data_IF_933014720413
#
_entry.id   IF_933014720413
#
_cell.length_a   1.000
_cell.length_b   1.000
_cell.length_c   1.000
_cell.angle_alpha   90.00
_cell.angle_beta   90.00
_cell.angle_gamma   90.00
#
_symmetry.space_group_name_H-M   'P 1'
#
loop_
_entity.id
_entity.type
_entity.pdbx_description
1 polymer ?
#
# COMPACT_ATOMS: atom_id res chain seq x y z
N UNK A 1 0.39 9.39 17.77
CA UNK A 1 1.51 9.27 17.14
C UNK A 1 1.26 7.95 16.63
N UNK A 2 1.52 7.74 15.53
CA UNK A 2 1.59 6.02 14.70
C UNK A 2 3.08 5.98 14.71
N UNK A 3 3.43 4.80 15.46
CA UNK A 3 4.76 4.13 15.36
C UNK A 3 4.54 3.40 14.10
N UNK A 4 5.97 4.03 13.37
CA UNK A 4 6.17 3.98 11.91
C UNK A 4 6.28 2.26 11.78
N UNK A 5 5.78 1.95 11.49
CA UNK A 5 5.79 0.35 10.80
C UNK A 5 7.18 0.22 9.97
N UNK A 6 8.15 -0.84 10.94
CA UNK A 6 9.25 -0.85 9.63
C UNK A 6 8.92 -2.64 9.15
N UNK A 7 8.71 -2.37 7.76
CA UNK A 7 9.16 -3.41 7.21
C UNK A 7 9.46 -4.54 6.94
N UNK A 8 8.97 -6.03 7.57
CA UNK A 8 9.42 -7.25 7.59
C UNK A 8 10.50 -7.27 6.12
N UNK A 9 11.74 -7.88 6.17
CA UNK A 9 12.52 -8.39 4.91
C UNK A 9 11.94 -8.78 3.69
N UNK A 10 10.35 -9.73 4.23
CA UNK A 10 9.66 -9.62 3.03
C UNK A 10 8.60 -8.41 2.42
N UNK A 11 8.04 -7.68 3.62
CA UNK A 11 7.75 -6.70 3.16
C UNK A 11 8.83 -5.89 1.74
N UNK A 12 9.99 -5.87 2.61
CA UNK A 12 10.92 -4.78 1.77
C UNK A 12 11.30 -5.52 0.37
N UNK A 13 11.40 -6.81 0.19
CA UNK A 13 11.90 -7.68 -1.00
C UNK A 13 10.45 -7.53 -2.01
N UNK A 14 9.33 -7.44 -1.79
CA UNK A 14 8.14 -7.60 -2.48
C UNK A 14 7.86 -5.68 -3.14
N UNK A 15 8.29 -5.04 -1.89
CA UNK A 15 8.38 -3.45 -2.49
C UNK A 15 9.41 -3.46 -3.29
N UNK A 16 10.69 -3.70 -3.47
CA UNK A 16 11.60 -3.59 -4.43
C UNK A 16 11.49 -4.44 -5.86
N UNK A 17 10.62 -5.31 -5.33
CA UNK A 17 10.49 -6.37 -6.76
C UNK A 17 9.34 -5.63 -7.35
N UNK A 18 8.14 -4.49 -6.37
CA UNK A 18 7.59 -3.78 -7.12
C UNK A 18 7.72 -2.54 -7.78
N UNK A 19 9.02 -1.55 -7.44
CA UNK A 19 9.93 -0.65 -7.82
C UNK A 19 10.77 -1.26 -9.31
N UNK A 20 11.52 -2.56 -9.27
CA UNK A 20 11.94 -2.84 -10.19
C UNK A 20 11.00 -3.48 -11.41
N UNK A 21 10.06 -3.77 -11.27
CA UNK A 21 9.15 -4.03 -12.17
C UNK A 21 8.58 -2.67 -12.78
N UNK A 22 8.30 -1.67 -12.00
CA UNK A 22 7.76 -0.70 -12.66
C UNK A 22 9.25 -0.01 -13.21
N UNK A 23 10.23 0.18 -12.84
CA UNK A 23 11.37 0.58 -13.65
C UNK A 23 11.53 0.58 -15.51
N UNK A 24 11.03 -0.46 -15.55
CA UNK A 24 11.01 -1.38 -16.69
C UNK A 24 10.47 0.42 -17.49
N UNK A 25 9.29 0.40 -17.56
CA UNK A 25 8.68 1.81 -17.69
C UNK A 25 8.65 3.36 -17.41
N UNK A 26 9.81 3.19 -17.01
CA UNK A 26 10.52 4.49 -16.89
C UNK A 26 11.49 5.21 -16.98
N UNK A 27 11.88 6.65 -17.31
CA UNK A 27 13.50 6.91 -17.51
C UNK A 27 14.49 7.45 -16.48
N UNK A 28 13.45 8.18 -15.44
CA UNK A 28 14.45 8.78 -14.20
C UNK A 28 13.76 8.23 -12.55
N UNK A 29 15.33 8.31 -11.98
CA UNK A 29 14.66 7.74 -10.86
C UNK A 29 14.87 9.10 -9.88
N UNK A 30 14.51 9.49 -8.85
CA UNK A 30 14.19 10.48 -8.09
C UNK A 30 14.24 9.93 -6.53
N UNK A 31 14.93 10.52 -5.57
CA UNK A 31 15.39 10.26 -4.52
C UNK A 31 15.12 11.70 -3.76
N UNK A 32 14.29 11.71 -2.27
CA UNK A 32 14.64 13.14 -1.52
C UNK A 32 14.91 12.18 0.17
N UNK A 33 16.42 12.54 0.43
CA UNK A 33 16.73 11.82 1.64
C UNK A 33 17.33 13.19 2.30
N UNK A 34 16.83 12.50 3.43
CA UNK A 34 17.07 13.10 5.17
C UNK A 34 19.10 13.21 4.70
N UNK A 35 19.55 13.46 4.48
CA UNK A 35 20.95 13.09 4.72
C UNK A 35 21.78 12.80 5.79
N UNK A 36 21.01 13.89 6.42
CA UNK A 36 22.05 13.93 8.10
C UNK A 36 21.35 12.53 8.93
N UNK A 37 20.41 12.78 8.72
CA UNK A 37 19.75 11.39 9.05
C UNK A 37 20.07 10.11 9.11
N UNK A 38 20.61 9.69 7.72
CA UNK A 38 21.06 8.98 7.08
C UNK A 38 22.64 8.50 8.02
N UNK A 39 23.28 10.30 7.39
CA UNK A 39 24.86 9.80 7.58
C UNK A 39 25.08 8.90 8.92
N UNK A 40 24.46 9.05 10.27
CA UNK A 40 24.83 8.76 11.29
C UNK A 40 25.12 7.52 11.79
N UNK A 41 24.21 6.71 10.63
CA UNK A 41 23.70 5.26 11.11
C UNK A 41 24.34 4.43 9.93
N UNK A 42 24.11 5.35 8.59
CA UNK A 42 24.04 4.67 7.61
C UNK A 42 24.95 4.85 6.39
N UNK A 43 26.78 5.67 6.71
CA UNK A 43 27.21 6.61 6.04
C UNK A 43 27.32 5.91 4.31
N UNK A 44 27.78 4.76 4.75
CA UNK A 44 28.41 4.18 3.25
C UNK A 44 27.28 4.38 2.00
N UNK A 45 25.54 4.09 2.55
CA UNK A 45 24.70 4.40 1.80
C UNK A 45 24.81 5.44 1.11
N UNK A 46 24.93 6.83 1.59
CA UNK A 46 25.44 8.39 1.57
C UNK A 46 26.28 8.25 0.55
N UNK A 47 27.55 8.01 0.73
CA UNK A 47 28.73 7.83 -0.13
C UNK A 47 28.45 7.25 -1.64
N UNK A 48 27.98 5.80 -1.59
CA UNK A 48 27.01 5.24 -2.69
C UNK A 48 26.16 5.72 -3.71
N UNK A 49 25.11 6.89 -3.16
CA UNK A 49 24.63 7.58 -3.61
C UNK A 49 24.79 9.00 -4.20
N UNK A 50 26.39 9.51 -3.41
CA UNK A 50 27.16 10.47 -4.00
C UNK A 50 27.66 9.87 -5.50
N UNK A 51 28.28 8.66 -4.97
CA UNK A 51 29.08 8.24 -6.40
C UNK A 51 28.24 7.86 -7.07
N UNK A 52 27.13 7.28 -7.45
CA UNK A 52 26.36 7.05 -8.43
C UNK A 52 25.20 8.00 -9.03
N UNK A 53 25.05 8.76 -8.53
CA UNK A 53 23.54 9.96 -8.40
C UNK A 53 23.82 11.18 -8.38
N UNK A 54 23.00 11.94 -8.93
CA UNK A 54 23.33 13.47 -9.55
C UNK A 54 22.56 14.45 -8.13
N UNK A 55 23.62 14.58 -7.28
CA UNK A 55 23.06 15.61 -6.54
C UNK A 55 22.30 16.84 -6.73
N UNK A 56 20.86 17.05 -6.83
CA UNK A 56 20.36 18.26 -7.21
C UNK A 56 19.70 19.18 -5.90
N UNK A 57 20.32 20.04 -5.35
CA UNK A 57 19.86 20.79 -4.39
C UNK A 57 20.52 20.58 -3.17
N UNK A 58 19.88 21.46 -2.11
CA UNK A 58 20.89 21.93 -0.90
C UNK A 58 20.19 22.03 0.40
N UNK A 59 18.75 21.61 -0.05
CA UNK A 59 17.53 22.16 1.13
C UNK A 59 17.68 20.85 2.52
N UNK A 60 16.74 20.84 3.68
CA UNK A 60 16.79 20.19 4.68
C UNK A 60 16.85 17.74 4.24
N UNK A 61 16.36 18.07 2.92
CA UNK A 61 16.24 16.71 2.20
C UNK A 61 17.41 17.20 1.26
N UNK A 62 17.92 16.15 0.73
CA UNK A 62 19.03 16.16 -0.37
C UNK A 62 17.96 15.37 -1.42
N UNK A 63 18.04 16.03 -2.83
CA UNK A 63 17.51 15.36 -3.46
C UNK A 63 18.43 14.71 -4.87
N UNK A 64 18.63 13.57 -5.18
CA UNK A 64 19.06 12.67 -5.94
C UNK A 64 18.54 12.40 -7.15
N UNK A 65 19.05 12.50 -8.41
CA UNK A 65 18.46 11.98 -9.81
C UNK A 65 19.26 11.10 -10.26
N UNK A 66 18.72 10.08 -11.39
CA UNK A 66 19.43 9.28 -12.41
C UNK A 66 18.47 8.71 -13.00
N UNK A 67 19.45 8.39 -14.18
CA UNK A 67 18.51 7.56 -15.41
C UNK A 67 18.34 6.20 -14.11
N UNK A 68 17.19 5.42 -14.72
CA UNK A 68 16.98 4.27 -14.26
C UNK A 68 17.83 3.36 -14.81
N UNK A 69 18.30 2.56 -14.38
CA UNK A 69 19.41 1.47 -14.34
C UNK A 69 20.05 0.52 -13.50
N UNK A 70 20.33 -0.40 -13.20
CA UNK A 70 20.72 -1.42 -12.61
C UNK A 70 21.35 -0.62 -11.51
N UNK A 71 22.60 0.21 -11.53
CA UNK A 71 23.07 0.87 -10.23
C UNK A 71 22.60 1.38 -9.52
N UNK A 72 21.78 2.37 -10.01
CA UNK A 72 20.52 3.00 -9.47
C UNK A 72 19.62 2.20 -8.51
N UNK A 73 18.55 1.05 -9.45
CA UNK A 73 18.52 0.32 -8.43
C UNK A 73 18.69 -0.82 -7.20
N UNK A 74 20.03 -0.58 -7.33
CA UNK A 74 20.70 -1.58 -6.15
C UNK A 74 21.01 -0.45 -4.80
N UNK A 75 21.09 1.53 -5.62
CA UNK A 75 20.80 2.52 -4.40
C UNK A 75 19.40 2.35 -3.95
N UNK A 76 18.35 1.94 -4.47
CA UNK A 76 17.42 2.03 -3.92
C UNK A 76 16.89 0.68 -2.56
N UNK A 77 17.78 -0.35 -3.24
CA UNK A 77 17.81 -1.85 -2.37
C UNK A 77 18.11 -1.64 -0.84
N UNK A 78 19.54 -0.69 -1.28
CA UNK A 78 20.51 -0.35 -0.10
C UNK A 78 19.73 0.84 0.81
N UNK A 79 19.08 1.52 0.54
CA UNK A 79 18.07 2.40 1.11
C UNK A 79 16.96 1.33 1.98
N UNK A 80 16.42 0.17 0.61
CA UNK A 80 15.13 -0.44 1.62
C UNK A 80 15.85 -1.40 3.09
N UNK A 81 17.10 -1.57 3.00
CA UNK A 81 17.74 -3.02 3.75
C UNK A 81 18.36 -1.68 5.02
N UNK A 82 18.00 -0.32 5.06
CA UNK A 82 18.69 0.23 6.24
C UNK A 82 16.85 -0.14 6.72
N UNK A 83 17.24 -0.06 8.30
CA UNK A 83 16.52 -0.11 9.81
C UNK A 83 16.19 1.18 10.69
N UNK A 84 15.57 1.57 11.38
CA UNK A 84 14.86 2.38 12.70
C UNK A 84 14.98 3.83 11.50
N UNK A 85 15.46 4.80 12.55
CA UNK A 85 15.27 6.41 12.19
C UNK A 85 15.82 6.38 10.70
N UNK A 86 16.61 5.97 10.63
CA UNK A 86 17.14 6.50 9.31
C UNK A 86 16.70 5.68 7.92
N UNK A 87 15.72 4.40 8.40
CA UNK A 87 14.82 3.75 7.26
C UNK A 87 13.29 4.94 6.66
N UNK A 88 13.17 5.11 8.34
CA UNK A 88 11.70 5.64 8.07
C UNK A 88 11.74 7.24 8.01
N UNK A 89 12.58 7.95 8.50
CA UNK A 89 12.48 9.32 8.45
C UNK A 89 13.95 9.60 7.08
N UNK A 90 15.04 9.26 7.30
CA UNK A 90 15.93 8.79 6.74
C UNK A 90 15.48 9.44 4.71
N UNK A 91 14.56 8.51 4.10
CA UNK A 91 14.08 8.12 3.37
C UNK A 91 12.79 9.21 3.22
N UNK A 92 12.71 10.33 2.20
CA UNK A 92 11.62 10.92 2.26
C UNK A 92 10.46 10.43 1.33
N UNK A 93 11.12 10.37 -0.40
CA UNK A 93 10.42 9.86 -0.99
C UNK A 93 11.40 8.88 -1.91
N UNK A 94 10.74 7.50 -2.70
CA UNK A 94 11.01 7.11 -3.94
C UNK A 94 10.47 7.71 -4.94
N UNK A 95 10.80 7.79 -5.70
CA UNK A 95 9.90 8.24 -7.14
C UNK A 95 10.53 7.52 -8.81
N UNK A 96 9.51 6.70 -9.47
CA UNK A 96 10.18 6.47 -10.73
C UNK A 96 9.24 7.43 -11.57
N UNK A 97 9.84 8.37 -12.48
CA UNK A 97 9.83 9.30 -13.44
C UNK A 97 9.55 9.35 -15.14
N UNK A 98 8.32 9.14 -15.81
CA UNK A 98 8.39 9.30 -17.49
C UNK A 98 7.78 10.40 -17.34
N UNK A 99 8.46 11.32 -18.72
CA UNK A 99 8.06 12.94 -19.42
C UNK A 99 7.92 13.74 -18.22
N UNK A 100 8.78 13.75 -17.37
CA UNK A 100 8.25 14.73 -16.17
C UNK A 100 7.62 14.28 -15.57
N UNK A 101 6.18 13.35 -15.35
CA UNK A 101 5.37 12.78 -14.59
C UNK A 101 5.91 12.08 -13.32
N UNK A 102 5.58 11.50 -12.56
CA UNK A 102 5.30 10.72 -11.58
C UNK A 102 4.86 9.44 -11.97
N UNK A 103 5.29 8.20 -12.36
CA UNK A 103 4.77 7.22 -12.47
C UNK A 103 4.48 6.11 -10.98
N UNK A 104 5.39 6.19 -10.42
CA UNK A 104 5.27 5.31 -9.21
C UNK A 104 6.00 6.72 -7.89
N UNK A 105 5.18 6.37 -6.84
CA UNK A 105 5.88 7.02 -5.13
C UNK A 105 5.50 6.37 -4.52
N UNK A 106 6.85 6.23 -3.38
CA UNK A 106 6.83 5.42 -2.12
C UNK A 106 7.26 6.56 -1.72
N UNK A 107 6.65 6.35 -0.28
CA UNK A 107 6.64 7.42 1.13
C UNK A 107 6.62 6.49 2.10
N UNK A 108 8.14 6.06 2.70
CA UNK A 108 7.96 5.24 3.72
C UNK A 108 7.35 5.36 4.95
N UNK A 109 7.89 6.37 5.21
CA UNK A 109 7.44 7.24 6.81
C UNK A 109 5.36 7.25 6.73
N UNK A 110 5.31 6.64 5.41
CA UNK A 110 3.28 6.44 5.49
C UNK A 110 3.04 4.79 5.02
N UNK A 111 4.15 4.37 4.51
CA UNK A 111 3.89 3.07 3.95
C UNK A 111 3.14 3.18 2.35
N UNK A 112 3.29 5.00 1.99
CA UNK A 112 2.24 4.68 1.21
C UNK A 112 2.69 4.50 -0.15
N UNK A 113 2.74 3.49 -1.31
CA UNK A 113 2.76 3.05 -2.32
C UNK A 113 1.59 3.76 -3.25
N UNK A 114 2.29 4.41 -4.65
CA UNK A 114 1.50 5.28 -5.38
C UNK A 114 1.73 4.65 -6.75
N UNK A 115 1.00 4.19 -7.92
CA UNK A 115 1.35 4.09 -9.56
C UNK A 115 0.02 4.77 -9.70
N UNK A 116 0.68 5.24 -11.12
CA UNK A 116 0.34 6.25 -12.07
C UNK A 116 0.23 5.34 -13.45
N UNK A 117 -0.79 4.82 -14.78
CA UNK A 117 -0.54 4.73 -15.64
C UNK A 117 -0.80 5.82 -16.64
N UNK A 118 -0.62 7.39 -16.47
CA UNK A 118 -0.87 8.18 -17.34
C UNK A 118 0.06 8.38 -18.42
N UNK A 119 0.98 8.60 -17.87
CA UNK A 119 2.37 8.83 -18.95
C UNK A 119 3.54 7.48 -19.22
N UNK A 120 2.89 6.42 -18.36
CA UNK A 120 3.24 4.93 -19.09
C UNK A 120 2.43 4.00 -18.72
N UNK A 121 1.39 4.28 -19.83
CA UNK A 121 0.29 2.52 -19.99
C UNK A 121 1.69 1.40 -19.68
N UNK A 122 0.39 0.84 -19.03
CA UNK A 122 1.17 -0.57 -18.83
C UNK A 122 2.17 -0.73 -17.40
N UNK A 123 2.09 -0.14 -16.87
CA UNK A 123 3.08 0.43 -15.46
C UNK A 123 2.48 -1.04 -14.41
N UNK A 124 1.20 -0.36 -14.37
CA UNK A 124 -0.15 -1.33 -13.20
C UNK A 124 0.30 -2.50 -13.35
N UNK A 125 0.40 -3.14 -14.56
CA UNK A 125 0.23 -4.25 -15.24
C UNK A 125 1.23 -5.03 -14.85
N UNK A 126 2.36 -4.39 -15.13
CA UNK A 126 3.78 -4.54 -14.90
C UNK A 126 4.32 -4.84 -13.25
N UNK A 127 3.78 -3.95 -12.65
CA UNK A 127 3.70 -4.32 -11.28
C UNK A 127 2.71 -4.98 -10.54
N UNK A 128 1.84 -5.84 -11.07
CA UNK A 128 0.69 -6.65 -10.40
C UNK A 128 1.50 -8.19 -10.91
N UNK A 129 1.62 -7.94 -12.46
CA UNK A 129 2.37 -9.30 -12.25
C UNK A 129 3.86 -9.12 -11.99
N UNK A 130 4.33 -8.68 -11.08
CA UNK A 130 5.96 -8.99 -10.54
C UNK A 130 5.51 -9.69 -9.60
N UNK A 131 4.75 -8.52 -9.05
CA UNK A 131 3.95 -9.36 -7.42
C UNK A 131 3.52 -9.99 -7.38
N UNK A 132 2.69 -10.69 -8.36
CA UNK A 132 1.67 -12.19 -8.47
C UNK A 132 2.09 -12.97 -7.55
N UNK A 133 1.89 -14.11 -7.15
CA UNK A 133 1.80 -14.76 -5.60
C UNK A 133 2.54 -14.17 -4.87
N UNK A 134 2.84 -12.97 -4.50
CA UNK A 134 2.98 -12.35 -3.13
C UNK A 134 1.81 -11.60 -2.59
N UNK A 135 1.68 -11.55 -0.81
CA UNK A 135 0.81 -11.15 -0.33
C UNK A 135 0.53 -9.83 -0.63
N UNK A 136 0.53 -9.47 -1.45
CA UNK A 136 0.59 -7.71 -2.05
C UNK A 136 -0.44 -7.63 -3.18
N UNK A 137 -0.81 -6.42 -3.47
CA UNK A 137 -1.86 -6.46 -4.45
C UNK A 137 -1.89 -4.86 -4.63
N UNK A 138 -2.05 -4.33 -6.15
CA UNK A 138 -2.68 -3.20 -6.67
C UNK A 138 -4.02 -2.94 -6.88
N UNK A 139 -4.09 -2.03 -5.93
CA UNK A 139 -5.78 -1.83 -6.13
C UNK A 139 -5.95 -0.21 -6.18
N UNK A 140 -7.24 -0.26 -7.06
CA UNK A 140 -7.30 1.45 -7.37
C UNK A 140 -7.67 2.51 -6.28
N UNK A 141 -7.23 3.75 -6.84
CA UNK A 141 -7.18 5.02 -5.59
C UNK A 141 -9.30 5.55 -6.26
N UNK A 142 -9.77 4.25 -6.03
CA UNK A 142 -11.14 4.99 -5.72
C UNK A 142 -12.47 3.59 -5.88
N UNK A 143 -13.38 4.43 -5.07
CA UNK A 143 -14.59 2.89 -5.13
C UNK A 143 -14.37 2.13 -5.98
N UNK A 144 -14.72 0.34 -5.67
CA UNK A 144 -15.05 -0.24 -6.31
C UNK A 144 -16.25 -0.97 -6.84
N UNK A 145 -16.70 -0.65 -5.48
CA UNK A 145 -18.35 -0.70 -5.37
C UNK A 145 -19.18 0.16 -4.54
N UNK A 146 -19.86 0.40 -4.74
CA UNK A 146 -21.28 1.82 -4.02
C UNK A 146 -22.34 0.95 -3.83
N UNK A 147 -22.64 0.88 -2.84
CA UNK A 147 -24.37 0.39 -2.07
C UNK A 147 -24.85 1.28 -1.41
N UNK A 148 -26.26 0.67 -1.37
CA UNK A 148 -26.83 1.08 0.24
C UNK A 148 -27.36 0.29 1.07
N UNK A 149 -27.44 0.01 2.39
CA UNK A 149 -28.06 -0.80 3.39
C UNK A 149 -28.22 -0.21 4.17
N UNK A 150 -30.19 -0.36 4.21
CA UNK A 150 -30.96 0.22 5.43
C UNK A 150 -31.01 1.66 5.41
N UNK A 151 -30.36 2.63 4.75
CA UNK A 151 -30.65 4.03 3.99
C UNK A 151 -28.90 4.40 4.81
N UNK A 152 -27.97 3.38 4.26
CA UNK A 152 -26.41 3.96 4.74
C UNK A 152 -25.62 3.61 3.57
N UNK A 153 -25.08 4.23 3.03
CA UNK A 153 -24.21 4.35 1.99
C UNK A 153 -22.72 3.99 2.49
N UNK A 154 -22.64 2.97 1.54
CA UNK A 154 -21.66 1.60 1.67
C UNK A 154 -20.78 1.46 0.74
N UNK A 155 -19.61 1.74 0.93
CA UNK A 155 -18.85 1.51 -0.70
C UNK A 155 -17.07 0.86 0.32
N UNK A 156 -17.10 0.17 -0.96
CA UNK A 156 -15.77 -0.67 -1.11
C UNK A 156 -14.65 0.29 -1.79
N UNK A 157 -13.79 1.08 -0.92
CA UNK A 157 -12.94 2.33 -1.01
C UNK A 157 -11.66 2.06 -0.91
N UNK A 158 -10.79 0.80 -1.42
CA UNK A 158 -9.69 0.65 -1.05
C UNK A 158 -8.33 1.25 -0.27
N UNK A 159 -7.73 0.33 0.66
CA UNK A 159 -8.13 -0.64 1.31
C UNK A 159 -9.18 -0.64 2.56
N UNK A 160 -9.97 -0.16 1.98
CA UNK A 160 -11.20 0.18 3.41
C UNK A 160 -12.62 -0.55 2.89
N UNK A 161 -13.02 -1.08 3.62
CA UNK A 161 -14.75 -1.13 3.60
C UNK A 161 -15.07 -0.01 4.45
N UNK A 162 -16.28 0.58 3.97
CA UNK A 162 -17.00 2.52 4.66
C UNK A 162 -18.40 2.12 4.82
N UNK A 163 -18.86 1.95 5.58
CA UNK A 163 -20.44 2.19 6.01
C UNK A 163 -20.50 3.34 6.65
N UNK A 164 -21.46 4.36 5.75
CA UNK A 164 -21.58 5.58 6.31
C UNK A 164 -20.57 6.33 6.57
N UNK A 165 -19.88 7.05 7.35
CA UNK A 165 -18.76 7.47 8.01
C UNK A 165 -17.72 6.68 8.94
N UNK A 166 -17.87 5.36 8.68
CA UNK A 166 -16.88 4.58 9.47
C UNK A 166 -16.36 3.62 8.27
N UNK A 167 -14.70 3.59 8.46
CA UNK A 167 -13.94 2.92 7.53
C UNK A 167 -13.33 1.62 8.29
N UNK A 168 -13.17 0.70 7.55
CA UNK A 168 -12.81 -1.19 8.41
C UNK A 168 -11.35 -1.25 6.91
N UNK A 169 -10.12 -1.52 7.41
CA UNK A 169 -9.48 -1.76 7.10
C UNK A 169 -9.52 -3.18 6.58
N UNK A 170 -9.40 -3.93 5.55
CA UNK A 170 -9.51 -4.93 4.41
C UNK A 170 -8.76 -6.09 4.25
N UNK A 171 -7.41 -5.22 5.00
CA UNK A 171 -5.99 -6.31 5.28
C UNK A 171 -6.57 -7.36 6.36
N UNK A 172 -7.44 -6.49 7.33
CA UNK A 172 -7.68 -8.23 8.65
C UNK A 172 -9.04 -8.90 7.84
N UNK A 173 -9.59 -8.52 6.86
CA UNK A 173 -10.40 -9.32 6.17
C UNK A 173 -10.22 -10.95 5.66
N UNK A 174 -10.74 -11.90 6.94
CA UNK A 174 -9.81 -13.58 6.43
C UNK A 174 -10.30 -14.38 5.63
N UNK A 175 -11.83 -14.01 5.58
CA UNK A 175 -12.37 -14.94 4.43
C UNK A 175 -14.10 -13.57 4.19
N UNK A 176 -14.29 -14.25 2.77
CA UNK A 176 -15.48 -13.31 2.27
C UNK A 176 -16.36 -14.58 1.68
N UNK A 177 -17.90 -15.19 2.49
CA UNK A 177 -18.49 -16.07 2.06
C UNK A 177 -20.15 -15.69 1.54
N UNK A 178 -19.81 -15.58 0.12
CA UNK A 178 -21.01 -14.98 -0.44
C UNK A 178 -22.71 -16.27 -0.35
N UNK A 179 -23.33 -15.37 -0.93
CA UNK A 179 -24.89 -16.27 0.32
C UNK A 179 -25.65 -15.80 -0.98
N UNK A 180 -25.60 -16.06 -2.37
CA UNK A 180 -26.02 -15.80 -3.95
C UNK A 180 -27.88 -15.35 -2.88
N UNK A 181 -27.86 -16.56 -2.46
CA UNK A 181 -29.88 -16.37 -2.41
C UNK A 181 -30.53 -16.02 -1.63
N UNK A 182 -29.78 -15.26 -0.67
CA UNK A 182 -30.34 -13.94 0.36
C UNK A 182 -29.73 -13.23 0.60
N UNK A 183 -29.42 -12.79 -1.09
CA UNK A 183 -28.06 -11.57 -1.31
C UNK A 183 -27.52 -10.99 0.08
N UNK A 184 -26.76 -11.95 0.32
CA UNK A 184 -26.11 -11.56 1.79
C UNK A 184 -24.42 -12.05 1.55
N UNK A 185 -23.25 -11.15 2.36
CA UNK A 185 -22.33 -11.63 2.12
C UNK A 185 -22.02 -11.64 3.52
N UNK A 186 -21.58 -12.85 3.90
CA UNK A 186 -20.28 -13.07 5.12
C UNK A 186 -19.01 -12.34 5.25
N UNK A 187 -18.75 -12.08 6.26
CA UNK A 187 -16.94 -11.28 6.10
C UNK A 187 -16.85 -11.91 7.93
N UNK A 188 -16.18 -12.38 7.46
CA UNK A 188 -14.87 -13.11 8.65
C UNK A 188 -13.51 -12.33 8.78
N UNK A 189 -13.43 -11.91 9.64
CA UNK A 189 -12.30 -11.50 9.96
C UNK A 189 -11.47 -11.22 11.03
N UNK A 190 -9.98 -11.30 11.07
CA UNK A 190 -8.77 -12.20 11.87
C UNK A 190 -9.09 -11.37 13.41
N UNK A 191 -9.26 -12.25 14.19
CA UNK A 191 -9.47 -11.88 15.86
C UNK A 191 -8.16 -10.62 16.10
N UNK A 192 -8.70 -9.57 16.36
CA UNK A 192 -8.10 -8.39 16.85
C UNK A 192 -7.23 -9.53 18.26
N UNK A 193 -5.85 -8.55 17.47
CA UNK A 193 -4.72 -9.55 19.06
C UNK A 193 -4.72 -9.46 20.63
N UNK A 194 -5.18 -9.86 21.32
CA UNK A 194 -5.30 -10.43 22.84
C UNK A 194 -4.25 -8.76 23.18
N UNK A 195 -5.24 -8.45 23.30
CA UNK A 195 -4.97 -6.87 24.79
C UNK A 195 -5.43 -6.17 24.63
N UNK A 196 -5.50 -5.28 25.98
CA UNK A 196 -6.64 -4.51 26.82
C UNK A 196 -6.80 -3.12 25.81
N UNK A 197 -5.93 -2.75 24.99
CA UNK A 197 -5.92 -1.68 23.87
C UNK A 197 -6.82 -2.15 22.93
N UNK A 198 -6.53 -3.59 22.29
CA UNK A 198 -7.80 -3.90 21.18
C UNK A 198 -9.17 -3.62 21.46
N UNK A 199 -9.44 -4.08 22.93
CA UNK A 199 -10.63 -4.39 23.47
C UNK A 199 -11.61 -2.49 23.88
N UNK A 200 -10.51 -1.79 24.28
CA UNK A 200 -10.96 -0.29 24.26
C UNK A 200 -11.54 0.36 23.12
N UNK A 201 -10.36 -0.15 21.46
CA UNK A 201 -11.09 0.45 20.29
C UNK A 201 -12.52 -0.31 20.20
N UNK A 202 -12.66 -1.52 20.53
CA UNK A 202 -13.78 -2.03 20.17
C UNK A 202 -14.79 -1.59 20.80
N UNK A 203 -14.95 -1.33 22.14
CA UNK A 203 -15.38 -0.79 22.88
C UNK A 203 -16.16 1.05 22.64
N UNK A 204 -14.93 1.48 21.93
CA UNK A 204 -15.72 2.89 21.13
C UNK A 204 -16.64 2.65 20.09
N UNK A 205 -15.98 1.75 19.13
CA UNK A 205 -16.33 1.37 18.30
C UNK A 205 -17.88 0.92 18.12
N UNK A 206 -18.15 0.07 19.43
CA UNK A 206 -19.08 -0.74 19.78
C UNK A 206 -20.73 0.37 20.32
N UNK A 207 -20.13 1.38 20.56
CA UNK A 207 -21.21 2.89 21.21
C UNK A 207 -21.65 3.62 20.23
N UNK A 208 -20.84 3.55 19.12
CA UNK A 208 -21.23 4.45 17.89
C UNK A 208 -22.48 3.47 17.12
N UNK A 209 -22.42 2.58 17.26
CA UNK A 209 -24.03 1.88 16.35
C UNK A 209 -23.08 1.00 15.05
N UNK A 210 -22.26 1.66 14.65
CA UNK A 210 -21.06 0.98 13.36
C UNK A 210 -20.29 0.24 13.83
N UNK A 211 -20.22 -0.64 14.21
CA UNK A 211 -19.64 -2.29 14.81
C UNK A 211 -18.78 -2.74 13.23
N UNK A 212 -17.58 -3.13 12.86
CA UNK A 212 -17.58 -3.86 11.73
C UNK A 212 -17.89 -4.64 11.62
N UNK A 213 -18.59 -4.78 10.07
CA UNK A 213 -19.55 -5.67 9.85
C UNK A 213 -19.15 -7.12 9.51
N UNK A 214 -20.04 -7.51 10.11
CA UNK A 214 -19.53 -9.73 9.57
C UNK A 214 -20.60 -10.28 8.54
N UNK A 215 -21.43 -9.46 8.35
CA UNK A 215 -22.49 -9.83 7.36
C UNK A 215 -22.88 -7.90 6.19
N UNK A 216 -23.15 -8.08 4.95
CA UNK A 216 -23.82 -7.19 4.53
C UNK A 216 -24.71 -7.76 3.61
N UNK A 217 -25.64 -6.56 3.70
CA UNK A 217 -27.01 -7.20 2.34
C UNK A 217 -26.92 -6.31 1.70
N UNK A 218 -27.46 -7.09 0.57
CA UNK A 218 -28.54 -6.06 -0.84
C UNK A 218 -29.40 -6.09 -1.11
N UNK A 219 -30.21 -5.04 -2.04
CA UNK A 219 -31.26 -5.26 -2.12
C UNK A 219 -31.10 -5.47 -3.48
N UNK A 220 -30.66 -5.73 -4.52
CA UNK A 220 -30.52 -6.35 -5.74
C UNK A 220 -28.98 -7.37 -6.05
N UNK A 221 -29.41 -8.21 -7.04
CA UNK A 221 -28.48 -9.25 -7.48
C UNK A 221 -27.06 -8.56 -8.15
N UNK A 222 -27.31 -7.41 -8.79
CA UNK A 222 -26.63 -6.33 -9.43
C UNK A 222 -25.67 -6.04 -7.99
N UNK A 223 -25.77 -5.48 -7.15
CA UNK A 223 -25.16 -4.69 -6.16
C UNK A 223 -24.25 -5.92 -5.48
N UNK A 224 -24.83 -7.36 -5.14
CA UNK A 224 -24.34 -8.39 -4.70
C UNK A 224 -23.36 -8.78 -5.54
N UNK A 225 -23.71 -8.86 -6.91
CA UNK A 225 -22.40 -9.34 -7.53
C UNK A 225 -21.14 -8.26 -7.90
N UNK A 226 -21.80 -7.06 -7.99
CA UNK A 226 -20.42 -6.01 -8.23
C UNK A 226 -19.81 -5.78 -6.66
N UNK A 227 -20.19 -5.97 -5.32
CA UNK A 227 -19.59 -6.18 -4.18
C UNK A 227 -18.67 -7.39 -3.68
N UNK A 228 -19.07 -8.84 -4.22
CA UNK A 228 -18.89 -10.12 -4.59
C UNK A 228 -17.70 -9.62 -5.29
N UNK A 229 -17.40 -9.28 -6.27
CA UNK A 229 -16.60 -9.39 -7.42
C UNK A 229 -14.74 -8.03 -6.59
N UNK A 230 -15.76 -7.02 -6.07
CA UNK A 230 -14.61 -6.27 -5.47
C UNK A 230 -14.42 -6.89 -4.44
N UNK A 231 -14.91 -7.54 -3.64
CA UNK A 231 -14.07 -8.14 -2.11
C UNK A 231 -13.52 -9.17 -2.52
N UNK A 232 -14.20 -10.00 -3.49
CA UNK A 232 -13.13 -11.14 -4.17
C UNK A 232 -11.94 -10.50 -4.44
N UNK A 233 -11.59 -9.88 -5.45
CA UNK A 233 -10.29 -8.96 -5.90
C UNK A 233 -9.93 -8.48 -5.07
N UNK A 234 -9.81 -8.05 -3.76
CA UNK A 234 -9.24 -7.60 -2.69
C UNK A 234 -8.77 -9.13 -1.78
N UNK A 235 -9.64 -9.82 -1.92
CA UNK A 235 -8.86 -10.92 -0.76
C UNK A 235 -8.45 -12.08 -1.67
N UNK A 236 -8.53 -12.74 -2.93
CA UNK A 236 -8.02 -13.58 -3.89
C UNK A 236 -6.84 -13.18 -4.05
N UNK A 237 -6.29 -11.99 -4.08
CA UNK A 237 -4.83 -11.31 -4.07
C UNK A 237 -4.12 -11.06 -3.12
N UNK A 238 -4.75 -11.17 -1.74
CA UNK A 238 -4.05 -11.07 -0.49
C UNK A 238 -3.99 -12.80 0.11
N UNK A 239 -4.80 -13.32 -0.31
CA UNK A 239 -4.58 -14.92 0.24
C UNK A 239 -3.79 -16.14 -0.10
N UNK A 240 -2.86 -15.68 -1.35
CA UNK A 240 -1.69 -16.47 -1.51
C UNK A 240 -0.65 -16.50 -0.29
N UNK A 241 -0.86 -17.20 0.46
CA UNK A 241 0.06 -18.18 1.46
C UNK A 241 -0.85 -18.14 3.32
N UNK A 242 -1.11 -19.19 3.29
CA UNK A 242 -1.53 -19.39 4.86
C UNK A 242 -1.80 -20.76 4.52
N UNK A 243 -0.22 -21.66 4.83
CA UNK A 243 0.29 -22.95 5.09
C UNK A 243 1.17 -22.88 5.70
#
# INVERSE_FOLDING_TARGET
MSYPIEGTPRHDAILFKAIQAASSSTDQLVLLIETETVIDDYPSVIQQLDDRISRTGHTDAVRYEADVSTSSLEAIQSLLEMTGTARVYGVRNVELVRDAETCLRYVPEHEKFTISDTSSTGIVNAVQNAINGEPAVVLPNRPIAEWEDTGVDCSISPPSLCLGNVCHDLSRLASVEPCPEQLVIELHWYESEQGRIGKAIGWISSRTGLSRPDTLHFESTAEFSDVEEGLQAVTSEIGQETL
#
